data_IF_805876667693
#
_entry.id   IF_805876667693
#
_cell.length_a   1.000
_cell.length_b   1.000
_cell.length_c   1.000
_cell.angle_alpha   90.00
_cell.angle_beta   90.00
_cell.angle_gamma   90.00
#
_symmetry.space_group_name_H-M   'P 1'
#
loop_
_entity.id
_entity.type
_entity.pdbx_description
1 polymer ?
#
# COMPACT_ATOMS: atom_id res chain seq x y z
N UNK A 1 -65.11 -70.03 -28.86
CA UNK A 1 -63.89 -69.21 -29.91
C UNK A 1 -63.61 -68.30 -30.45
N UNK A 2 -62.39 -67.62 -30.42
CA UNK A 2 -61.73 -66.50 -31.03
C UNK A 2 -62.74 -65.55 -31.68
N UNK A 3 -62.50 -64.32 -31.08
CA UNK A 3 -61.52 -63.44 -31.45
C UNK A 3 -60.87 -62.81 -33.11
N UNK A 4 -61.46 -61.78 -33.28
CA UNK A 4 -60.54 -61.23 -34.29
C UNK A 4 -61.05 -59.42 -34.26
N UNK A 5 -60.02 -58.53 -33.87
CA UNK A 5 -59.45 -57.58 -34.16
C UNK A 5 -59.97 -56.25 -33.98
N UNK A 6 -59.05 -54.81 -34.28
CA UNK A 6 -59.32 -53.64 -34.06
C UNK A 6 -59.55 -53.13 -35.30
N UNK A 7 -59.07 -51.44 -35.75
CA UNK A 7 -58.57 -50.44 -34.37
C UNK A 7 -59.31 -49.07 -34.87
N UNK A 8 -58.84 -48.30 -34.15
CA UNK A 8 -58.34 -46.68 -34.62
C UNK A 8 -59.63 -45.91 -34.15
N UNK A 9 -59.59 -45.02 -32.86
CA UNK A 9 -60.01 -43.48 -32.71
C UNK A 9 -58.76 -42.86 -31.75
N UNK A 10 -57.81 -42.88 -32.36
CA UNK A 10 -56.27 -41.82 -31.90
C UNK A 10 -56.57 -41.45 -30.73
N UNK A 11 -55.57 -42.18 -29.45
CA UNK A 11 -55.23 -41.02 -28.00
C UNK A 11 -54.48 -39.84 -28.19
N UNK A 12 -54.17 -39.27 -29.83
CA UNK A 12 -52.77 -38.80 -29.57
C UNK A 12 -53.13 -37.32 -29.21
N UNK A 13 -54.29 -37.02 -29.25
CA UNK A 13 -54.70 -35.63 -28.83
C UNK A 13 -54.89 -34.98 -27.86
N UNK A 14 -54.71 -35.30 -26.69
CA UNK A 14 -54.34 -35.24 -25.39
C UNK A 14 -53.59 -34.88 -24.30
N UNK A 15 -52.03 -34.72 -24.96
CA UNK A 15 -51.11 -34.46 -24.33
C UNK A 15 -50.25 -33.98 -25.55
N UNK A 16 -51.10 -32.78 -25.80
CA UNK A 16 -50.47 -31.32 -26.30
C UNK A 16 -51.25 -30.01 -25.75
N UNK A 17 -51.65 -30.11 -24.76
CA UNK A 17 -51.96 -28.91 -23.41
C UNK A 17 -51.59 -28.59 -22.24
N UNK A 18 -50.45 -29.22 -22.12
CA UNK A 18 -49.91 -29.05 -20.56
C UNK A 18 -48.35 -28.56 -21.01
N UNK A 19 -48.02 -27.92 -21.88
CA UNK A 19 -46.55 -27.39 -21.86
C UNK A 19 -46.62 -26.13 -22.79
N UNK A 20 -47.12 -25.22 -22.47
CA UNK A 20 -47.35 -23.80 -22.75
C UNK A 20 -47.89 -23.30 -21.65
N UNK A 21 -46.98 -22.27 -21.27
CA UNK A 21 -46.97 -21.43 -19.73
C UNK A 21 -46.65 -22.39 -18.30
N UNK A 22 -45.55 -23.02 -18.55
CA UNK A 22 -45.12 -22.90 -16.80
C UNK A 22 -44.13 -21.63 -17.08
N UNK A 23 -44.39 -20.26 -16.98
CA UNK A 23 -43.65 -19.25 -15.93
C UNK A 23 -43.52 -19.11 -15.12
N UNK A 24 -43.26 -21.06 -14.83
CA UNK A 24 -43.15 -21.34 -13.62
C UNK A 24 -41.81 -20.65 -12.71
N UNK A 25 -41.78 -19.65 -12.00
CA UNK A 25 -40.35 -19.49 -11.05
C UNK A 25 -40.36 -21.04 -10.34
N UNK A 26 -38.63 -21.18 -9.98
CA UNK A 26 -38.24 -22.30 -9.57
C UNK A 26 -38.77 -22.32 -8.14
N UNK A 27 -39.73 -22.13 -7.55
CA UNK A 27 -39.90 -21.82 -6.30
C UNK A 27 -39.76 -22.88 -4.87
N UNK A 28 -39.45 -24.19 -5.23
CA UNK A 28 -39.98 -25.28 -4.23
C UNK A 28 -38.74 -26.79 -4.15
N UNK A 29 -37.71 -26.30 -5.38
CA UNK A 29 -36.68 -27.82 -5.38
C UNK A 29 -36.53 -28.39 -3.99
N UNK A 30 -36.83 -28.76 -3.59
CA UNK A 30 -36.06 -29.44 -2.08
C UNK A 30 -35.00 -30.58 -2.54
N UNK A 31 -35.10 -31.25 -3.63
CA UNK A 31 -33.99 -32.45 -4.24
C UNK A 31 -32.94 -31.43 -4.84
N UNK A 32 -31.70 -31.98 -4.73
CA UNK A 32 -30.36 -31.63 -4.89
C UNK A 32 -30.82 -31.58 -6.28
N UNK A 33 -29.99 -30.76 -7.46
CA UNK A 33 -30.03 -30.66 -9.03
C UNK A 33 -28.89 -31.49 -9.45
N UNK A 34 -28.81 -32.78 -9.73
CA UNK A 34 -27.94 -33.34 -10.31
C UNK A 34 -27.70 -33.46 -11.75
N UNK A 35 -26.95 -32.28 -11.98
CA UNK A 35 -26.59 -32.19 -13.22
C UNK A 35 -26.36 -30.76 -13.50
N UNK A 36 -26.42 -30.37 -14.78
CA UNK A 36 -26.11 -28.22 -14.94
C UNK A 36 -27.18 -27.35 -14.76
N UNK A 37 -27.44 -26.56 -13.82
CA UNK A 37 -28.55 -25.55 -14.08
C UNK A 37 -28.03 -24.70 -15.58
N UNK A 38 -28.57 -24.82 -16.70
CA UNK A 38 -28.47 -23.84 -17.44
C UNK A 38 -29.75 -22.73 -17.11
N UNK A 39 -29.28 -21.25 -16.57
CA UNK A 39 -30.29 -20.13 -16.34
C UNK A 39 -30.43 -19.59 -17.58
N UNK A 40 -31.24 -19.74 -18.44
CA UNK A 40 -31.08 -18.45 -19.55
C UNK A 40 -31.54 -16.32 -19.18
N UNK A 41 -31.82 -16.53 -17.75
CA UNK A 41 -31.45 -15.16 -17.30
C UNK A 41 -30.25 -15.05 -15.80
N UNK A 42 -30.54 -14.00 -15.23
CA UNK A 42 -29.82 -14.01 -14.45
C UNK A 42 -30.22 -14.82 -13.03
N UNK A 43 -29.17 -14.93 -12.36
CA UNK A 43 -29.65 -15.39 -10.51
C UNK A 43 -30.53 -14.76 -9.77
N UNK A 44 -31.09 -14.86 -9.21
CA UNK A 44 -31.71 -13.27 -8.18
C UNK A 44 -32.04 -13.59 -7.37
N UNK A 45 -31.42 -14.06 -6.29
CA UNK A 45 -31.06 -14.30 -5.06
C UNK A 45 -32.47 -13.69 -3.95
N UNK A 46 -33.04 -12.50 -4.61
CA UNK A 46 -33.80 -11.74 -3.58
C UNK A 46 -35.36 -11.42 -4.28
N UNK A 47 -36.60 -11.74 -3.93
CA UNK A 47 -37.27 -11.24 -4.89
C UNK A 47 -37.95 -9.71 -4.87
N UNK A 48 -37.44 -8.92 -3.93
CA UNK A 48 -37.78 -7.68 -3.19
C UNK A 48 -37.50 -6.89 -3.54
N UNK A 49 -35.98 -6.69 -4.32
CA UNK A 49 -35.24 -5.71 -4.36
C UNK A 49 -34.72 -5.48 -5.63
N UNK A 50 -35.16 -4.87 -6.72
CA UNK A 50 -35.03 -4.76 -8.22
C UNK A 50 -33.47 -4.60 -8.61
N UNK A 51 -32.91 -4.13 -7.74
CA UNK A 51 -31.35 -3.24 -8.12
C UNK A 51 -30.59 -4.54 -7.29
N UNK A 52 -30.82 -5.55 -6.26
CA UNK A 52 -30.23 -6.60 -6.28
C UNK A 52 -29.74 -7.57 -6.72
N UNK A 53 -28.40 -8.55 -6.76
CA UNK A 53 -28.67 -10.04 -7.32
C UNK A 53 -27.05 -10.08 -8.23
N UNK A 54 -26.67 -11.22 -8.13
CA UNK A 54 -26.27 -11.86 -9.60
C UNK A 54 -26.23 -12.17 -10.70
N UNK A 55 -25.76 -11.53 -11.66
CA UNK A 55 -26.31 -11.56 -13.48
C UNK A 55 -25.34 -12.46 -14.06
N UNK A 56 -26.10 -13.27 -14.73
CA UNK A 56 -24.24 -13.89 -15.94
C UNK A 56 -25.10 -13.26 -17.31
N UNK A 57 -24.55 -12.70 -18.03
CA UNK A 57 -24.23 -12.71 -19.35
C UNK A 57 -23.84 -12.49 -20.51
N UNK A 58 -24.52 -12.80 -21.66
CA UNK A 58 -24.16 -13.22 -22.78
C UNK A 58 -22.37 -12.82 -23.05
N UNK A 59 -21.24 -13.95 -23.20
CA UNK A 59 -19.71 -13.83 -23.27
C UNK A 59 -19.16 -13.98 -22.12
N UNK A 60 -20.13 -14.43 -20.83
CA UNK A 60 -19.40 -14.97 -19.66
C UNK A 60 -19.17 -13.66 -18.67
N UNK A 61 -19.74 -12.95 -19.02
CA UNK A 61 -19.70 -11.61 -17.58
C UNK A 61 -20.84 -12.19 -16.87
N UNK A 62 -19.96 -11.54 -15.56
CA UNK A 62 -20.60 -11.74 -13.91
C UNK A 62 -20.86 -9.93 -14.13
N UNK A 63 -21.87 -9.92 -13.05
CA UNK A 63 -22.70 -8.54 -12.73
C UNK A 63 -23.22 -8.58 -11.22
N UNK A 64 -22.28 -8.44 -10.28
CA UNK A 64 -22.83 -8.41 -9.00
C UNK A 64 -23.73 -6.60 -8.89
N UNK A 65 -24.92 -6.75 -8.68
CA UNK A 65 -25.51 -5.31 -8.43
C UNK A 65 -26.07 -5.07 -7.13
N UNK A 66 -26.61 -3.86 -6.86
CA UNK A 66 -26.81 -3.66 -5.82
C UNK A 66 -27.18 -2.10 -5.13
N UNK A 67 -27.93 -1.32 -4.45
CA UNK A 67 -27.92 0.11 -3.95
C UNK A 67 -26.58 0.42 -3.22
N UNK A 68 -25.80 1.23 -3.42
CA UNK A 68 -24.82 2.19 -2.84
C UNK A 68 -25.76 3.18 -1.25
N UNK A 69 -25.13 2.64 -0.32
CA UNK A 69 -25.41 3.74 0.73
C UNK A 69 -26.70 2.68 1.51
N UNK A 70 -28.00 1.63 0.48
CA UNK A 70 -28.85 0.80 1.21
C UNK A 70 -28.42 0.17 2.31
N UNK A 71 -29.49 -0.39 2.91
CA UNK A 71 -29.57 -0.77 4.31
C UNK A 71 -30.12 -2.02 3.91
N UNK A 72 -28.33 -3.66 3.44
CA UNK A 72 -29.00 -4.04 4.87
C UNK A 72 -27.37 -4.08 5.17
N UNK A 73 -27.11 -4.27 6.29
CA UNK A 73 -25.70 -4.50 7.29
C UNK A 73 -25.60 -6.43 6.72
N UNK A 74 -24.17 -6.52 6.71
CA UNK A 74 -23.84 -7.89 6.66
C UNK A 74 -24.60 -8.88 8.03
N UNK A 75 -24.89 -10.19 7.56
CA UNK A 75 -25.57 -10.91 8.49
C UNK A 75 -24.40 -11.53 9.75
N UNK A 76 -24.77 -11.47 10.71
CA UNK A 76 -23.39 -12.07 11.86
C UNK A 76 -23.19 -13.29 11.53
N UNK A 77 -23.51 -14.35 10.63
CA UNK A 77 -23.12 -15.53 9.79
C UNK A 77 -22.03 -15.08 8.97
N UNK A 78 -22.18 -13.90 8.24
CA UNK A 78 -21.32 -13.48 7.18
C UNK A 78 -19.83 -12.54 7.86
N UNK A 79 -19.99 -11.83 9.14
CA UNK A 79 -18.96 -12.07 9.78
C UNK A 79 -18.14 -12.62 10.50
N UNK A 80 -17.14 -12.30 10.92
CA UNK A 80 -15.60 -13.39 11.66
C UNK A 80 -15.07 -14.15 10.60
N UNK A 81 -14.12 -15.29 10.69
CA UNK A 81 -13.05 -15.80 10.31
C UNK A 81 -13.72 -16.71 9.10
N UNK A 82 -12.91 -16.57 8.17
CA UNK A 82 -13.34 -18.08 7.19
C UNK A 82 -12.63 -17.74 5.28
N UNK A 83 -12.31 -18.13 4.94
CA UNK A 83 -12.37 -18.34 3.42
C UNK A 83 -13.41 -17.68 2.76
N UNK A 84 -13.71 -16.62 1.85
CA UNK A 84 -14.55 -16.19 0.86
C UNK A 84 -14.49 -14.84 -0.21
N UNK A 85 -15.09 -14.75 -1.23
CA UNK A 85 -15.48 -14.18 -2.06
C UNK A 85 -17.21 -13.51 -1.70
N UNK A 86 -16.96 -11.69 -1.47
CA UNK A 86 -17.41 -11.00 -1.23
C UNK A 86 -17.47 -9.39 -1.58
N UNK A 87 -18.76 -9.65 -2.62
CA UNK A 87 -19.09 -7.89 -3.34
C UNK A 87 -20.02 -7.60 -2.14
N UNK A 88 -19.83 -6.21 -1.25
CA UNK A 88 -20.71 -5.84 -0.75
C UNK A 88 -21.21 -4.53 -1.56
N UNK A 89 -22.06 -4.42 -2.31
CA UNK A 89 -22.93 -3.29 -2.80
C UNK A 89 -23.12 -2.30 -1.87
N UNK A 90 -23.79 -2.39 -0.48
CA UNK A 90 -24.13 -1.32 -0.17
C UNK A 90 -22.67 -0.81 0.32
N UNK A 91 -21.50 -1.06 -0.14
CA UNK A 91 -20.48 -0.09 0.12
C UNK A 91 -19.42 0.24 -0.80
N UNK A 92 -20.04 -0.55 -1.85
CA UNK A 92 -19.46 -0.84 -3.45
C UNK A 92 -17.91 -1.24 -3.05
N UNK A 93 -18.01 -1.83 -1.98
CA UNK A 93 -16.53 -3.28 -1.48
C UNK A 93 -16.58 -4.65 -2.10
N UNK A 94 -15.55 -4.79 -2.46
CA UNK A 94 -15.00 -5.94 -3.07
C UNK A 94 -13.49 -6.87 -2.32
N UNK A 95 -14.17 -8.20 -2.46
CA UNK A 95 -12.80 -8.55 -1.35
C UNK A 95 -13.04 -10.22 -1.73
N UNK A 96 -11.56 -10.49 -1.48
CA UNK A 96 -11.55 -11.78 -1.89
C UNK A 96 -10.29 -12.63 -0.95
N UNK A 97 -10.53 -13.48 -0.60
CA UNK A 97 -9.47 -14.55 0.24
C UNK A 97 -9.57 -15.48 1.63
N UNK A 98 -9.37 -15.64 2.67
CA UNK A 98 -9.00 -16.15 4.11
C UNK A 98 -8.53 -14.74 5.28
N UNK A 99 -9.34 -15.24 6.37
CA UNK A 99 -8.86 -14.59 7.44
C UNK A 99 -9.29 -15.49 8.67
N UNK A 100 -8.82 -15.18 9.78
CA UNK A 100 -8.62 -15.66 11.13
C UNK A 100 -9.06 -15.00 11.82
N UNK A 101 -9.56 -14.00 11.82
CA UNK A 101 -10.22 -12.83 12.56
C UNK A 101 -11.43 -12.13 12.19
N UNK A 102 -11.60 -10.86 12.73
CA UNK A 102 -12.33 -9.52 12.33
C UNK A 102 -12.43 -9.21 11.11
N UNK A 103 -11.21 -9.38 10.47
CA UNK A 103 -11.16 -8.79 8.75
C UNK A 103 -12.74 -8.36 8.33
N UNK A 104 -13.64 -9.75 8.11
CA UNK A 104 -14.86 -9.70 7.44
C UNK A 104 -15.77 -8.94 7.81
N UNK A 105 -15.84 -8.45 9.58
CA UNK A 105 -16.83 -7.63 10.53
C UNK A 105 -17.06 -6.11 9.57
N UNK A 106 -18.52 -5.97 9.17
CA UNK A 106 -18.89 -5.06 8.79
C UNK A 106 -17.97 -3.52 8.94
N UNK A 107 -17.56 -3.22 10.32
CA UNK A 107 -16.64 -2.44 11.12
C UNK A 107 -15.72 -1.71 9.61
N UNK A 108 -14.76 -3.30 9.76
CA UNK A 108 -13.40 -3.40 9.10
C UNK A 108 -13.61 -3.17 7.54
N UNK A 109 -14.74 -3.72 7.11
CA UNK A 109 -14.81 -2.92 5.56
C UNK A 109 -15.23 -1.59 5.30
N UNK A 110 -14.42 -0.66 4.55
CA UNK A 110 -14.46 0.66 4.13
C UNK A 110 -15.40 1.08 2.81
N UNK A 111 -15.75 1.79 2.66
CA UNK A 111 -16.51 2.77 1.66
C UNK A 111 -15.96 2.48 0.04
N UNK A 112 -16.48 2.26 -0.77
CA UNK A 112 -15.40 1.36 -1.89
C UNK A 112 -14.41 1.42 -1.38
N UNK A 113 -13.98 0.21 -1.38
CA UNK A 113 -13.09 -0.71 -0.78
C UNK A 113 -12.29 -1.80 -1.27
N UNK A 114 -11.08 -2.03 -1.62
CA UNK A 114 -10.93 -3.92 -2.10
C UNK A 114 -9.41 -4.50 -1.01
N UNK A 115 -9.85 -5.45 -1.16
CA UNK A 115 -9.18 -6.62 -0.29
C UNK A 115 -9.39 -7.57 -1.19
N UNK A 116 -7.77 -7.97 -1.36
CA UNK A 116 -7.25 -9.44 -1.69
C UNK A 116 -6.28 -10.03 -0.85
N UNK A 117 -6.71 -11.25 -0.23
CA UNK A 117 -5.32 -12.51 0.11
C UNK A 117 -5.69 -12.72 1.36
N UNK A 118 -4.42 -13.18 2.21
CA UNK A 118 -4.88 -13.88 3.53
C UNK A 118 -4.76 -12.69 4.76
N UNK A 119 -5.59 -12.61 5.47
CA UNK A 119 -5.94 -11.66 6.67
C UNK A 119 -5.83 -10.05 6.23
N UNK A 120 -5.98 -9.77 5.42
CA UNK A 120 -5.85 -8.62 5.00
C UNK A 120 -6.86 -7.51 5.67
N UNK A 121 -7.45 -6.10 5.58
CA UNK A 121 -7.80 -5.32 5.87
C UNK A 121 -8.05 -3.76 5.54
N UNK A 122 -9.07 -3.53 4.55
CA UNK A 122 -9.15 -2.22 3.80
C UNK A 122 -10.24 -1.53 4.78
N UNK A 123 -9.77 -0.96 5.88
CA UNK A 123 -11.50 -0.47 6.36
C UNK A 123 -11.67 1.22 6.10
N UNK A 124 -10.68 1.58 5.48
CA UNK A 124 -10.41 3.31 5.78
C UNK A 124 -11.59 3.32 4.31
N UNK A 125 -12.29 4.19 4.03
CA UNK A 125 -12.91 4.94 2.78
C UNK A 125 -12.16 4.91 1.58
N UNK A 126 -12.34 4.27 0.25
CA UNK A 126 -11.60 4.27 -0.97
C UNK A 126 -10.38 3.81 -0.60
N UNK A 127 -10.30 2.78 0.19
CA UNK A 127 -9.02 1.96 0.28
C UNK A 127 -8.40 0.68 0.11
N UNK A 128 -7.19 0.24 -0.25
CA UNK A 128 -7.09 -0.81 -0.93
C UNK A 128 -5.81 -1.72 -0.23
N UNK A 129 -5.86 -3.27 0.05
CA UNK A 129 -5.23 -4.00 0.75
C UNK A 129 -5.18 -5.08 -0.28
N UNK A 130 -3.99 -5.80 -0.32
CA UNK A 130 -3.39 -7.13 -1.00
C UNK A 130 -2.24 -7.86 -0.41
N UNK A 131 -2.22 -8.95 -0.58
CA UNK A 131 -1.19 -9.74 0.00
C UNK A 131 -1.66 -10.47 1.58
N UNK A 132 -0.96 -10.19 2.36
CA UNK A 132 -0.64 -10.73 3.72
C UNK A 132 -0.55 -10.11 4.73
N UNK A 133 -1.79 -10.18 5.43
CA UNK A 133 -1.76 -9.09 6.94
C UNK A 133 -1.46 -8.03 6.60
N UNK A 134 -2.60 -7.11 5.57
CA UNK A 134 -1.79 -5.95 5.24
C UNK A 134 -3.46 -5.04 5.51
N UNK A 135 -3.33 -4.02 6.15
CA UNK A 135 -3.48 -2.84 6.70
C UNK A 135 -3.89 -1.49 5.84
N UNK A 136 -4.98 -1.27 5.54
CA UNK A 136 -5.14 0.12 5.07
C UNK A 136 -6.41 0.34 5.73
N UNK A 137 -6.12 1.38 7.07
CA UNK A 137 -7.17 2.10 7.50
C UNK A 137 -7.59 3.29 7.31
N UNK A 138 -6.21 4.36 6.63
CA UNK A 138 -6.55 5.53 6.00
C UNK A 138 -7.72 5.77 5.03
N UNK A 139 -8.27 6.67 4.50
CA UNK A 139 -9.07 7.45 3.91
C UNK A 139 -7.79 7.11 2.36
N UNK A 140 -8.63 6.63 1.18
CA UNK A 140 -7.79 6.48 0.20
C UNK A 140 -6.42 6.01 0.37
N UNK A 141 -6.36 4.47 1.28
CA UNK A 141 -4.88 4.40 1.64
C UNK A 141 -4.95 3.02 1.05
N UNK A 142 -3.69 2.90 0.64
CA UNK A 142 -3.37 1.37 -0.14
C UNK A 142 -2.04 1.02 0.74
N UNK A 143 -2.37 -0.72 1.24
CA UNK A 143 -1.36 -1.35 1.98
C UNK A 143 -1.11 -2.79 1.10
N UNK A 144 0.07 -3.02 0.33
CA UNK A 144 0.18 -3.82 -0.18
C UNK A 144 1.33 -5.13 0.15
N UNK A 145 1.65 -6.32 -0.17
CA UNK A 145 2.40 -7.64 0.24
C UNK A 145 2.49 -7.98 1.55
N UNK A 146 3.15 -8.05 2.62
CA UNK A 146 3.03 -8.67 3.83
C UNK A 146 3.28 -8.06 5.68
N UNK A 147 2.37 -7.75 5.98
CA UNK A 147 2.31 -7.09 7.03
C UNK A 147 2.32 -6.04 6.90
N UNK A 148 2.14 -4.99 5.50
CA UNK A 148 2.21 -3.90 5.14
C UNK A 148 0.93 -2.93 6.27
N UNK A 149 1.75 -1.60 6.66
CA UNK A 149 -0.01 -1.08 7.13
C UNK A 149 0.42 0.47 6.99
N UNK A 150 -0.98 0.94 6.27
CA UNK A 150 -1.11 1.91 5.48
C UNK A 150 -2.25 2.72 6.64
N UNK A 151 -1.81 3.55 7.69
CA UNK A 151 -3.03 3.82 8.76
C UNK A 151 -3.49 5.22 8.76
N UNK A 152 -2.76 6.08 8.15
CA UNK A 152 -3.66 7.57 7.48
C UNK A 152 -3.81 7.95 5.90
N UNK A 153 -4.71 8.86 6.30
CA UNK A 153 -5.30 9.18 4.84
C UNK A 153 -3.97 9.47 3.83
N UNK A 154 -4.45 8.95 2.30
CA UNK A 154 -3.40 9.55 1.16
C UNK A 154 -2.55 8.39 1.05
N UNK A 155 -2.20 7.40 2.13
CA UNK A 155 -0.93 7.11 2.56
C UNK A 155 -0.96 5.56 1.75
N UNK A 156 0.38 5.18 1.73
CA UNK A 156 1.13 4.04 0.64
C UNK A 156 1.87 3.39 1.40
N UNK A 157 1.26 2.06 1.82
CA UNK A 157 2.64 0.70 2.06
C UNK A 157 3.03 -0.07 1.30
N UNK A 158 4.00 -0.24 0.84
CA UNK A 158 4.14 -1.73 -0.57
C UNK A 158 5.44 -1.99 0.21
N UNK A 159 5.58 -3.72 -0.28
CA UNK A 159 6.80 -4.52 0.38
C UNK A 159 6.32 -5.48 2.00
N UNK A 160 6.91 -5.80 2.72
CA UNK A 160 7.45 -6.46 3.73
C UNK A 160 7.78 -5.94 5.02
N UNK A 161 6.54 -5.75 6.24
CA UNK A 161 6.56 -4.80 7.12
C UNK A 161 6.78 -3.86 6.85
N UNK A 162 6.54 -2.75 6.24
CA UNK A 162 6.17 -1.86 5.89
C UNK A 162 5.45 -0.91 6.46
N UNK A 163 5.63 0.56 7.13
CA UNK A 163 4.75 1.37 8.06
C UNK A 163 4.60 2.47 7.53
N UNK A 164 3.69 3.08 6.67
CA UNK A 164 3.01 4.38 6.50
C UNK A 164 2.01 5.10 7.86
N UNK A 165 2.25 5.86 8.44
CA UNK A 165 1.38 6.55 9.37
C UNK A 165 0.90 7.88 9.38
N UNK A 166 2.09 8.56 8.70
CA UNK A 166 1.72 10.06 8.49
C UNK A 166 0.99 10.36 7.66
N UNK A 167 0.03 11.13 7.46
CA UNK A 167 -1.02 11.78 6.13
C UNK A 167 0.02 11.77 4.93
N UNK A 168 -0.72 11.54 4.39
CA UNK A 168 0.27 11.61 2.24
C UNK A 168 1.72 10.74 2.55
N UNK A 169 1.85 9.87 3.42
CA UNK A 169 3.30 9.32 3.72
C UNK A 169 3.34 8.04 2.97
N UNK A 170 4.30 7.73 2.26
CA UNK A 170 4.69 6.52 1.66
C UNK A 170 6.26 5.67 2.24
N UNK A 171 5.79 4.35 2.07
CA UNK A 171 6.81 3.39 2.33
C UNK A 171 6.89 2.32 0.94
N UNK A 172 8.26 2.04 0.73
CA UNK A 172 8.46 1.20 -0.36
C UNK A 172 9.65 0.52 0.38
N UNK A 173 9.70 -1.27 0.44
CA UNK A 173 10.68 -2.20 0.52
C UNK A 173 10.46 -3.08 1.67
N UNK A 174 11.50 -3.22 2.79
CA UNK A 174 10.96 -4.26 3.49
C UNK A 174 11.30 -3.77 4.79
N UNK A 175 10.56 -3.51 6.27
CA UNK A 175 10.88 -3.04 7.02
C UNK A 175 11.02 -1.63 7.60
N UNK A 176 10.53 -0.68 6.76
CA UNK A 176 10.16 0.63 5.90
C UNK A 176 9.60 1.12 6.68
N UNK A 177 9.53 2.99 7.27
CA UNK A 177 8.33 3.31 8.27
C UNK A 177 8.73 4.59 8.03
N UNK A 178 7.36 5.43 7.70
CA UNK A 178 7.34 6.66 7.51
C UNK A 178 6.52 7.37 8.64
N UNK A 179 6.65 8.48 9.25
CA UNK A 179 5.64 8.46 10.67
C UNK A 179 5.14 10.04 10.21
N UNK A 180 5.34 10.84 9.95
CA UNK A 180 5.06 12.08 9.77
C UNK A 180 4.23 12.28 8.15
N UNK A 181 3.45 13.59 8.38
CA UNK A 181 3.06 14.58 6.89
C UNK A 181 3.95 14.35 6.13
N UNK A 182 3.35 13.62 4.57
CA UNK A 182 4.14 13.34 3.41
C UNK A 182 5.77 13.24 3.48
N UNK A 183 6.10 12.47 4.64
CA UNK A 183 7.14 11.58 4.44
C UNK A 183 7.36 10.54 3.38
N UNK A 184 8.16 9.95 2.95
CA UNK A 184 8.68 8.86 2.23
C UNK A 184 10.00 7.66 2.81
N UNK A 185 9.32 7.10 2.96
CA UNK A 185 10.92 5.86 3.18
C UNK A 185 10.73 4.78 2.61
N UNK A 186 12.11 4.23 1.75
CA UNK A 186 11.85 3.92 0.43
C UNK A 186 13.39 2.59 0.70
N UNK A 187 13.20 1.28 0.91
CA UNK A 187 14.30 0.20 1.04
C UNK A 187 14.36 -0.38 2.39
N UNK A 188 15.74 -0.76 2.42
CA UNK A 188 15.35 -1.56 3.63
C UNK A 188 15.44 -1.35 4.88
N UNK A 189 14.86 -1.42 6.17
CA UNK A 189 14.77 -0.53 7.29
C UNK A 189 15.14 0.64 7.22
N UNK A 190 14.62 1.68 5.72
CA UNK A 190 14.70 3.35 6.47
C UNK A 190 13.57 3.62 6.94
N UNK A 191 13.95 4.65 7.86
CA UNK A 191 13.11 5.63 8.49
C UNK A 191 13.09 6.67 7.91
N UNK A 192 11.89 7.54 7.88
CA UNK A 192 11.57 8.78 7.71
C UNK A 192 10.33 9.38 9.35
N UNK A 193 11.00 10.53 9.44
CA UNK A 193 10.33 10.90 10.28
C UNK A 193 10.57 12.50 10.84
N UNK A 194 10.65 13.52 9.88
CA UNK A 194 11.15 14.80 10.26
C UNK A 194 9.86 15.51 9.72
N UNK A 195 8.75 15.04 8.91
CA UNK A 195 7.80 16.07 8.08
C UNK A 195 8.31 16.15 6.73
N UNK A 196 7.41 15.85 5.74
CA UNK A 196 8.00 16.06 4.19
C UNK A 196 9.42 15.66 4.17
N UNK A 197 9.56 14.51 4.71
CA UNK A 197 11.75 13.83 4.86
C UNK A 197 11.93 12.81 3.92
N UNK A 198 12.84 12.72 3.70
CA UNK A 198 13.40 11.38 2.50
C UNK A 198 13.94 10.33 3.49
N UNK A 199 13.81 9.14 3.82
CA UNK A 199 14.96 8.39 3.80
C UNK A 199 14.50 7.00 2.59
N UNK A 200 16.03 6.71 1.61
CA UNK A 200 16.37 6.00 1.02
C UNK A 200 17.68 5.25 0.78
N UNK A 201 17.51 3.70 1.10
CA UNK A 201 18.50 2.88 0.76
C UNK A 201 18.72 1.47 1.67
N UNK A 202 19.19 1.71 2.49
CA UNK A 202 19.41 0.72 3.85
C UNK A 202 20.19 1.25 5.14
N UNK A 203 18.95 1.29 5.90
CA UNK A 203 19.26 1.47 7.41
C UNK A 203 19.69 2.91 7.68
N UNK A 204 19.06 3.88 6.16
CA UNK A 204 19.04 5.48 6.24
C UNK A 204 18.05 6.01 7.24
N UNK A 205 18.37 7.02 7.47
CA UNK A 205 17.35 8.01 8.41
C UNK A 205 17.30 9.62 8.21
N UNK A 206 15.97 9.86 8.02
CA UNK A 206 16.35 11.51 7.81
C UNK A 206 14.41 11.63 9.16
N UNK A 207 15.39 12.00 9.79
CA UNK A 207 14.62 12.75 11.18
C UNK A 207 14.88 14.51 11.32
N UNK A 208 15.10 15.36 9.98
CA UNK A 208 15.14 16.19 9.93
C UNK A 208 13.83 16.84 9.13
N UNK A 209 13.18 18.17 9.50
CA UNK A 209 12.18 18.66 8.76
C UNK A 209 12.69 18.92 7.31
N UNK A 210 12.25 18.54 6.24
CA UNK A 210 12.01 18.46 5.22
C UNK A 210 13.73 17.94 4.53
N UNK A 211 14.54 16.95 5.49
CA UNK A 211 15.70 16.43 5.00
C UNK A 211 15.61 15.08 4.25
N UNK A 212 16.46 14.66 3.86
CA UNK A 212 16.96 13.68 2.85
C UNK A 212 18.10 12.87 2.99
N UNK A 213 17.85 11.51 3.48
CA UNK A 213 18.78 10.55 3.60
C UNK A 213 19.19 9.38 2.27
N UNK A 214 20.06 9.49 1.43
CA UNK A 214 20.59 8.69 0.80
C UNK A 214 21.66 7.72 0.90
N UNK A 215 21.20 6.35 0.65
CA UNK A 215 22.44 5.17 0.29
C UNK A 215 22.31 4.31 2.14
N UNK A 216 23.85 4.43 2.54
CA UNK A 216 23.65 3.14 3.75
C UNK A 216 23.85 3.70 4.98
N UNK A 217 22.83 3.36 5.93
CA UNK A 217 23.09 4.06 7.35
C UNK A 217 23.81 5.08 6.93
N UNK A 218 22.56 6.39 6.35
CA UNK A 218 22.76 7.79 6.23
C UNK A 218 22.08 8.25 7.17
N UNK A 219 22.34 9.58 7.84
CA UNK A 219 21.62 10.37 8.53
C UNK A 219 21.32 11.08 8.34
N UNK A 220 20.43 12.15 8.59
CA UNK A 220 20.01 13.43 7.93
C UNK A 220 18.97 13.95 8.99
N UNK A 221 19.69 14.27 10.17
CA UNK A 221 18.73 15.24 11.39
C UNK A 221 18.72 16.55 11.30
N UNK A 222 19.47 17.89 10.53
CA UNK A 222 19.08 18.76 10.14
C UNK A 222 17.95 18.96 9.65
N UNK A 223 17.36 20.14 9.90
CA UNK A 223 15.97 20.73 9.15
C UNK A 223 16.84 20.88 8.05
N UNK A 224 16.22 20.65 6.47
CA UNK A 224 16.97 21.41 5.42
C UNK A 224 18.03 20.02 5.08
N UNK A 225 18.50 19.44 5.74
CA UNK A 225 19.73 18.42 5.50
C UNK A 225 19.66 17.69 4.50
N UNK A 226 20.70 17.73 4.17
CA UNK A 226 20.80 16.09 3.04
C UNK A 226 22.04 15.12 3.46
N UNK A 227 22.20 14.12 3.62
CA UNK A 227 22.85 13.09 4.20
C UNK A 227 23.45 12.13 2.74
N UNK A 228 24.12 12.10 2.01
CA UNK A 228 24.32 11.07 0.94
C UNK A 228 25.49 9.94 0.95
N UNK A 229 25.31 8.55 0.30
CA UNK A 229 26.72 7.73 0.61
C UNK A 229 26.74 6.87 1.72
N UNK A 230 27.62 6.92 2.70
CA UNK A 230 27.59 5.13 3.34
C UNK A 230 28.36 6.05 5.01
N UNK A 231 26.96 5.76 5.53
CA UNK A 231 27.85 5.77 7.20
C UNK A 231 28.05 7.61 7.24
N UNK A 232 27.37 8.53 6.37
CA UNK A 232 27.26 9.74 6.36
C UNK A 232 26.15 10.47 7.42
N UNK A 233 26.42 11.67 7.72
CA UNK A 233 25.20 11.99 9.06
C UNK A 233 25.70 13.93 8.40
N UNK A 234 23.95 13.93 8.36
CA UNK A 234 23.99 15.93 8.26
C UNK A 234 23.02 16.17 8.93
N UNK A 235 24.19 16.35 10.47
CA UNK A 235 23.32 17.56 12.00
C UNK A 235 23.22 18.74 11.39
N UNK A 236 23.79 19.56 11.10
CA UNK A 236 23.59 21.38 10.98
C UNK A 236 22.43 21.18 9.94
N UNK A 237 21.44 22.41 10.60
CA UNK A 237 20.49 23.07 9.72
C UNK A 237 20.95 23.53 8.06
N UNK A 238 19.92 23.22 7.40
CA UNK A 238 20.74 23.35 5.91
C UNK A 238 21.63 22.39 5.23
N UNK A 239 22.45 22.17 6.24
CA UNK A 239 23.62 20.85 5.39
C UNK A 239 23.77 20.20 4.79
N UNK A 240 24.89 19.92 3.79
CA UNK A 240 25.05 18.72 3.39
C UNK A 240 26.43 17.72 3.36
N UNK A 241 25.99 16.49 3.68
CA UNK A 241 27.39 15.59 3.74
C UNK A 241 26.96 14.52 2.70
N UNK A 242 28.13 14.12 2.07
CA UNK A 242 28.95 12.93 1.14
C UNK A 242 29.30 12.36 1.23
N UNK A 243 29.76 11.15 0.53
CA UNK A 243 30.75 10.43 0.54
C UNK A 243 30.65 9.38 1.93
N UNK A 244 31.87 8.63 2.72
CA UNK A 244 31.78 7.92 3.74
C UNK A 244 32.45 8.30 4.99
N UNK A 245 31.47 7.90 5.46
CA UNK A 245 31.64 8.36 7.95
C UNK A 245 32.51 10.00 7.45
N UNK A 246 31.90 10.32 6.95
CA UNK A 246 32.23 12.26 7.70
C UNK A 246 31.72 12.23 9.48
N UNK A 247 32.17 13.73 9.86
CA UNK A 247 32.19 13.62 11.08
C UNK A 247 31.14 14.23 11.68
N UNK A 248 30.28 15.04 10.70
CA UNK A 248 28.94 15.76 10.85
C UNK A 248 28.96 16.58 12.06
N UNK A 249 28.03 17.03 12.78
CA UNK A 249 27.98 18.77 13.77
C UNK A 249 26.93 19.34 13.69
N UNK A 250 26.64 20.30 14.40
CA UNK A 250 26.25 21.63 14.75
C UNK A 250 24.97 21.74 14.90
N UNK A 251 24.34 22.48 15.14
CA UNK A 251 22.68 22.98 15.30
C UNK A 251 21.25 21.76 14.46
N UNK A 252 20.63 21.26 14.92
CA UNK A 252 19.41 20.61 13.74
C UNK A 252 18.81 21.76 13.41
N UNK A 253 18.99 22.90 14.42
CA UNK A 253 17.39 24.03 13.55
C UNK A 253 17.82 25.37 13.63
N UNK A 254 18.86 25.56 13.63
CA UNK A 254 19.60 27.05 13.87
C UNK A 254 20.63 27.36 13.29
N UNK A 255 21.12 28.63 12.47
CA UNK A 255 22.05 28.97 11.47
C UNK A 255 22.90 29.57 12.57
N UNK A 256 23.98 28.11 12.53
CA UNK A 256 25.17 28.97 13.42
C UNK A 256 26.20 29.20 12.41
N UNK A 257 27.07 30.18 12.35
CA UNK A 257 28.12 30.18 11.22
C UNK A 257 29.09 29.68 11.57
N UNK A 258 29.49 29.17 12.46
CA UNK A 258 30.72 27.82 12.57
C UNK A 258 30.22 26.49 12.59
N UNK A 259 28.96 26.07 12.36
CA UNK A 259 28.28 24.68 11.67
C UNK A 259 28.79 24.26 10.21
N UNK A 260 29.33 23.05 10.07
CA UNK A 260 28.94 23.07 8.47
C UNK A 260 27.79 23.13 7.87
N UNK A 261 27.94 23.35 6.63
CA UNK A 261 27.08 23.71 5.36
C UNK A 261 27.11 22.74 4.42
N UNK A 262 28.74 22.32 4.37
CA UNK A 262 28.83 20.90 3.29
C UNK A 262 29.99 20.27 3.75
N UNK A 263 29.99 19.12 3.59
CA UNK A 263 31.00 18.11 4.08
C UNK A 263 31.12 16.73 3.06
N UNK A 264 32.50 16.65 2.90
CA UNK A 264 32.52 15.56 2.31
C UNK A 264 33.29 14.69 2.79
N UNK A 265 32.95 12.93 3.35
CA UNK A 265 33.49 12.30 4.26
C UNK A 265 34.42 11.51 3.27
N UNK A 266 35.87 11.39 3.81
CA UNK A 266 36.50 10.05 4.03
C UNK A 266 37.48 9.44 5.24
N UNK A 267 36.08 9.03 5.52
CA UNK A 267 36.52 8.40 6.84
C UNK A 267 36.54 6.98 6.54
N UNK A 268 36.99 5.95 6.81
CA UNK A 268 37.86 4.33 6.51
C UNK A 268 36.65 3.08 7.34
N UNK A 269 36.03 2.72 6.88
CA UNK A 269 34.92 1.93 7.03
C UNK A 269 35.47 0.63 7.36
N UNK A 270 36.39 0.11 6.86
CA UNK A 270 37.74 -0.97 6.74
C UNK A 270 38.67 -1.16 8.14
N UNK A 271 38.59 -0.47 9.04
CA UNK A 271 39.90 -0.99 10.22
C UNK A 271 38.58 -0.53 11.45
N UNK A 272 39.39 -1.18 12.35
CA UNK A 272 38.47 -1.33 14.00
C UNK A 272 39.07 -0.26 14.75
N UNK A 273 38.81 0.50 15.38
CA UNK A 273 37.00 1.13 15.11
C UNK A 273 37.05 1.93 13.98
N UNK A 274 36.04 1.63 13.17
CA UNK A 274 35.82 2.74 12.27
C UNK A 274 36.50 4.26 12.26
N UNK A 275 37.17 4.78 11.08
CA UNK A 275 37.25 6.38 11.56
C UNK A 275 36.56 7.20 10.72
N UNK A 276 36.22 8.20 11.22
CA UNK A 276 35.28 9.06 11.05
C UNK A 276 36.26 10.07 10.21
N UNK A 277 36.11 10.98 9.00
CA UNK A 277 37.18 11.66 8.55
C UNK A 277 36.29 12.65 7.58
N UNK A 278 36.67 14.08 7.69
CA UNK A 278 36.25 14.81 6.32
C UNK A 278 37.44 15.13 5.74
N UNK A 279 37.34 14.85 4.27
CA UNK A 279 38.25 15.28 2.93
C UNK A 279 38.36 17.06 3.26
N UNK A 280 36.97 17.35 3.34
CA UNK A 280 36.64 19.11 2.72
C UNK A 280 35.12 18.92 4.03
N UNK A 281 35.31 20.32 4.42
CA UNK A 281 34.26 20.99 5.39
C UNK A 281 34.52 22.65 5.36
N UNK A 282 32.93 22.98 4.37
CA UNK A 282 32.63 24.07 4.66
C UNK A 282 31.74 24.97 5.58
N UNK A 283 31.82 25.84 6.06
CA UNK A 283 30.98 26.50 7.15
C UNK A 283 30.37 27.40 6.66
N UNK A 284 29.24 27.66 7.69
CA UNK A 284 28.43 28.42 7.15
C UNK A 284 28.76 29.66 6.91
N UNK A 285 29.75 30.45 7.84
CA UNK A 285 30.31 31.45 7.67
C UNK A 285 31.43 32.17 6.53
N UNK A 286 31.59 30.98 5.35
CA UNK A 286 32.31 31.07 4.25
C UNK A 286 33.96 30.45 4.49
N UNK A 287 34.39 29.90 6.20
CA UNK A 287 35.38 29.00 6.21
C UNK A 287 35.07 27.82 5.27
N UNK A 288 36.81 27.56 4.59
CA UNK A 288 37.29 26.04 4.13
C UNK A 288 38.11 25.67 5.11
N UNK A 289 37.77 24.53 5.78
CA UNK A 289 38.48 23.83 5.87
C UNK A 289 38.94 21.80 4.69
N UNK A 290 40.24 22.26 4.51
CA UNK A 290 40.87 20.90 3.78
C UNK A 290 41.83 19.84 4.45
N UNK A 291 41.30 18.76 4.63
CA UNK A 291 42.45 18.00 5.08
C UNK A 291 43.27 17.07 3.84
N UNK A 292 44.36 17.48 4.18
CA UNK A 292 45.83 16.67 2.75
C UNK A 292 46.12 18.36 2.20
N UNK A 293 46.53 17.60 0.94
CA UNK A 293 47.35 18.39 0.16
C UNK A 293 46.19 18.68 -0.67
N UNK A 294 45.87 20.33 -1.54
CA UNK A 294 45.71 20.84 -2.51
C UNK A 294 46.25 20.69 -3.63
N UNK A 295 46.11 19.96 -4.96
CA UNK A 295 46.89 19.72 -5.97
C UNK A 295 46.19 20.68 -7.22
N UNK A 296 47.18 21.91 -7.83
CA UNK A 296 46.10 22.06 -9.42
C UNK A 296 47.05 21.17 -10.37
N UNK A 297 45.99 21.65 -11.40
CA UNK A 297 46.61 21.02 -12.79
C UNK A 297 47.98 21.98 -13.30
N UNK A 298 48.80 21.32 -13.56
CA UNK A 298 50.11 22.03 -13.84
C UNK A 298 49.95 23.44 -15.34
N UNK A 299 50.32 24.51 -13.98
CA UNK A 299 49.77 25.71 -14.74
C UNK A 299 48.29 26.28 -13.94
N UNK A 300 47.70 26.20 -13.01
CA UNK A 300 46.50 26.65 -12.77
C UNK A 300 47.27 26.86 -11.79
N UNK A 301 46.90 28.67 -11.64
CA UNK A 301 47.38 29.38 -9.83
C UNK A 301 46.18 28.65 -8.99
N UNK A 302 46.60 28.54 -7.63
CA UNK A 302 45.54 28.76 -7.08
C UNK A 302 45.34 30.36 -6.42
N UNK A 303 44.13 30.90 -6.75
CA UNK A 303 44.73 32.33 -6.91
C UNK A 303 43.30 32.15 -4.69
N UNK A 304 44.45 32.45 -4.38
CA UNK A 304 44.60 32.49 -2.83
C UNK A 304 43.93 33.91 -2.97
N UNK A 305 42.26 33.61 -2.02
CA UNK A 305 41.39 34.75 -2.06
C UNK A 305 41.91 36.35 -1.75
N UNK A 306 42.00 36.76 -2.86
CA UNK A 306 41.92 38.20 -2.66
C UNK A 306 40.67 38.87 -2.14
N UNK A 307 40.86 38.87 -0.80
CA UNK A 307 39.21 39.67 -0.09
C UNK A 307 38.92 41.04 -1.19
N UNK A 308 37.67 41.13 -1.42
CA UNK A 308 37.21 42.22 -1.52
C UNK A 308 35.88 42.39 -0.28
#
# INVERSE_FOLDING_TARGET
>A
MKSHRSPLSNPSLQLLALLTALSGSLHAQTTPITGNLTVTGGIKAATSDPAGGIELRQGGIIIGKGTYSATPSLLTTDQGAGARLLWYASKAAFRAGEVYGTQWNESNIGWTSAAFGYSTQASGSSSFALGTQTVASGVASAALGGSSVASNDNTLATGSNTIASGEASATFGSGSTATNENDLAMGTATLASGGSAMAAGRSSVASGYASAAFGRTTVASGWYSMSSGSQTIAQAFSSQATGSLNLGGGSTSAWVPTDPIFEIGNGNPLVTPAVRSNALTVYKNGNVAVKGVLTCAPGGDIPMFTGY
#
